data_IF_499113965008
#
_entry.id   IF_499113965008
#
_cell.length_a   1.000
_cell.length_b   1.000
_cell.length_c   1.000
_cell.angle_alpha   90.00
_cell.angle_beta   90.00
_cell.angle_gamma   90.00
#
_symmetry.space_group_name_H-M   'P 1'
#
loop_
_entity.id
_entity.type
_entity.pdbx_description
1 polymer ?
#
# COMPACT_ATOMS: atom_id res chain seq x y z
N UNK A 1 -7.96 -19.36 6.73
CA UNK A 1 -8.38 -17.57 7.04
C UNK A 1 -6.91 -17.41 5.73
N UNK A 2 -7.69 -16.80 4.53
CA UNK A 2 -6.91 -16.38 3.08
C UNK A 2 -6.04 -16.02 3.91
N UNK A 3 -5.74 -14.70 5.30
CA UNK A 3 -4.65 -13.95 5.61
C UNK A 3 -3.81 -14.21 6.37
N UNK A 4 -3.55 -15.76 6.61
CA UNK A 4 -2.61 -15.76 8.59
C UNK A 4 -1.29 -16.47 7.14
N UNK A 5 -0.51 -15.73 7.66
CA UNK A 5 0.97 -16.27 7.33
C UNK A 5 1.28 -17.40 8.02
N UNK A 6 1.76 -18.32 7.43
CA UNK A 6 1.92 -19.88 8.13
C UNK A 6 3.46 -19.77 8.72
N UNK A 7 4.34 -19.27 8.33
CA UNK A 7 6.00 -18.63 8.63
C UNK A 7 5.73 -17.51 10.11
N UNK A 8 4.82 -16.70 9.77
CA UNK A 8 5.09 -15.75 11.20
C UNK A 8 4.12 -16.14 11.97
N UNK A 9 2.89 -17.22 11.81
CA UNK A 9 2.42 -17.66 12.99
C UNK A 9 3.49 -18.59 13.87
N UNK A 10 4.53 -18.41 13.89
CA UNK A 10 5.16 -19.42 14.60
C UNK A 10 5.99 -18.63 15.82
N UNK A 11 5.68 -17.13 15.37
CA UNK A 11 6.54 -15.96 16.28
C UNK A 11 4.89 -15.98 17.01
N UNK A 12 3.86 -16.47 17.12
CA UNK A 12 2.66 -16.14 18.10
C UNK A 12 3.10 -16.51 19.29
N UNK A 13 2.88 -15.72 20.39
CA UNK A 13 2.93 -16.01 21.77
C UNK A 13 1.32 -16.20 22.38
N UNK A 14 1.67 -17.31 23.40
CA UNK A 14 0.36 -18.08 24.33
C UNK A 14 0.48 -17.38 25.28
N UNK A 15 -0.28 -17.29 26.54
CA UNK A 15 -0.34 -17.49 27.96
C UNK A 15 -1.64 -17.73 28.35
N UNK A 16 -1.47 -18.22 29.46
CA UNK A 16 -2.94 -18.47 30.42
C UNK A 16 -2.79 -18.87 31.64
N UNK A 17 -3.45 -18.57 32.51
CA UNK A 17 -4.04 -18.69 34.06
C UNK A 17 -3.55 -19.74 35.16
N UNK A 18 -3.03 -20.87 34.14
CA UNK A 18 -2.82 -22.06 35.10
C UNK A 18 -1.36 -22.41 34.48
N UNK A 19 -1.27 -22.16 33.10
CA UNK A 19 0.40 -22.45 32.88
C UNK A 19 1.94 -21.34 32.71
N UNK A 20 0.89 -20.27 32.35
CA UNK A 20 1.81 -18.95 32.27
C UNK A 20 1.82 -19.22 30.63
N UNK A 21 3.36 -17.94 30.49
CA UNK A 21 3.52 -18.37 28.75
C UNK A 21 4.06 -19.73 28.12
N UNK A 22 2.89 -19.88 26.67
CA UNK A 22 3.91 -20.70 26.09
C UNK A 22 4.20 -20.48 24.60
N UNK A 23 5.25 -21.36 24.03
CA UNK A 23 5.08 -20.93 22.58
C UNK A 23 3.76 -21.63 21.59
N UNK A 24 3.36 -21.52 20.76
CA UNK A 24 2.22 -22.90 20.03
C UNK A 24 2.78 -23.58 19.47
N UNK A 25 4.63 -23.80 19.42
CA UNK A 25 5.02 -24.91 18.53
C UNK A 25 6.07 -25.71 19.33
N UNK A 26 5.88 -25.59 20.66
CA UNK A 26 6.83 -26.78 21.17
C UNK A 26 5.80 -27.71 22.21
N UNK A 27 5.44 -28.35 21.35
CA UNK A 27 5.09 -29.56 22.20
C UNK A 27 6.37 -30.11 22.71
N UNK A 28 7.21 -29.58 24.11
CA UNK A 28 8.00 -29.97 24.99
C UNK A 28 7.87 -31.43 25.61
N UNK A 29 6.58 -32.50 25.30
CA UNK A 29 6.24 -33.60 25.68
C UNK A 29 5.20 -34.03 24.51
N UNK A 30 5.92 -35.17 24.05
CA UNK A 30 4.89 -35.62 22.83
C UNK A 30 3.53 -36.51 23.47
N UNK A 31 3.51 -36.38 24.68
CA UNK A 31 2.39 -37.18 25.66
C UNK A 31 1.60 -35.49 26.41
N UNK A 32 2.47 -34.57 25.83
CA UNK A 32 1.47 -33.16 25.89
C UNK A 32 0.42 -32.57 25.26
N UNK A 33 -1.00 -33.37 25.90
CA UNK A 33 -2.20 -32.72 25.06
C UNK A 33 -2.49 -31.50 25.02
N UNK A 34 -2.05 -30.87 23.51
CA UNK A 34 -2.42 -29.54 23.57
C UNK A 34 -3.37 -28.77 24.46
N UNK A 35 -3.97 -28.19 25.94
CA UNK A 35 -4.63 -27.80 26.39
C UNK A 35 -4.84 -26.36 25.30
N UNK A 36 -6.38 -26.30 25.01
CA UNK A 36 -6.48 -25.71 24.22
C UNK A 36 -6.94 -24.26 24.99
N UNK A 37 -7.53 -23.06 24.85
CA UNK A 37 -7.80 -21.98 25.75
C UNK A 37 -9.49 -21.89 26.15
N UNK A 38 -9.77 -23.12 25.21
CA UNK A 38 -11.23 -23.58 25.44
C UNK A 38 -11.25 -24.80 27.06
N UNK A 39 -9.87 -25.05 26.83
CA UNK A 39 -9.88 -26.20 28.27
C UNK A 39 -9.64 -25.40 29.23
N UNK A 40 -8.59 -24.68 28.91
CA UNK A 40 -8.87 -23.32 30.14
C UNK A 40 -9.31 -22.71 30.71
N UNK A 41 -10.22 -22.19 29.62
CA UNK A 41 -11.82 -21.67 30.09
C UNK A 41 -12.80 -22.91 30.64
N UNK A 42 -12.59 -23.54 30.85
CA UNK A 42 -13.49 -24.85 31.20
C UNK A 42 -13.08 -24.72 32.79
N UNK A 43 -11.35 -25.65 32.41
CA UNK A 43 -11.13 -25.89 33.86
C UNK A 43 -11.30 -24.47 34.89
N UNK A 44 -10.94 -23.50 34.47
CA UNK A 44 -11.23 -22.59 35.17
C UNK A 44 -12.76 -22.19 35.75
N UNK A 45 -13.96 -22.26 35.08
CA UNK A 45 -15.35 -22.35 34.93
C UNK A 45 -15.54 -23.11 35.97
N UNK A 46 -15.14 -24.78 35.77
CA UNK A 46 -15.22 -25.88 36.80
C UNK A 46 -14.65 -26.03 38.48
N UNK A 47 -13.66 -24.95 38.32
CA UNK A 47 -12.72 -24.53 39.46
C UNK A 47 -13.68 -23.46 40.57
N UNK A 48 -14.55 -22.75 39.48
CA UNK A 48 -14.72 -21.70 40.55
C UNK A 48 -16.17 -21.39 40.57
N UNK A 49 -17.35 -22.00 39.31
CA UNK A 49 -18.53 -21.74 39.76
C UNK A 49 -19.50 -22.92 39.83
N UNK A 50 -18.89 -24.16 40.25
CA UNK A 50 -19.28 -25.21 40.36
C UNK A 50 -20.40 -25.04 41.42
N UNK A 51 -19.78 -24.54 42.69
CA UNK A 51 -20.48 -24.81 43.84
C UNK A 51 -21.73 -23.21 44.03
N UNK A 52 -21.88 -22.56 42.96
CA UNK A 52 -22.80 -21.75 42.43
C UNK A 52 -23.93 -22.29 41.38
N UNK A 53 -23.53 -23.67 40.40
CA UNK A 53 -24.05 -23.67 39.84
C UNK A 53 -24.81 -25.05 40.53
N UNK A 54 -24.21 -25.83 41.40
CA UNK A 54 -24.73 -26.96 42.41
C UNK A 54 -25.64 -26.11 43.40
N UNK A 55 -25.59 -25.17 43.93
CA UNK A 55 -26.80 -24.27 44.59
C UNK A 55 -27.60 -23.83 43.94
N UNK A 56 -27.62 -23.38 42.62
CA UNK A 56 -28.57 -22.84 41.55
C UNK A 56 -29.53 -24.37 41.47
N UNK A 57 -28.83 -25.48 40.96
CA UNK A 57 -29.61 -26.60 40.38
C UNK A 57 -30.75 -26.98 42.17
N UNK A 58 -29.84 -27.29 42.85
CA UNK A 58 -30.90 -27.83 44.36
C UNK A 58 -31.73 -26.30 44.65
N UNK A 59 -31.61 -25.10 44.57
CA UNK A 59 -32.66 -23.99 44.45
C UNK A 59 -34.14 -24.50 43.33
N UNK A 60 -33.41 -24.99 41.77
CA UNK A 60 -34.51 -25.16 41.16
C UNK A 60 -35.12 -26.38 41.66
N UNK A 61 -34.43 -27.69 42.11
CA UNK A 61 -35.15 -28.64 41.95
C UNK A 61 -36.57 -28.69 43.41
N UNK A 62 -35.70 -27.96 44.47
CA UNK A 62 -36.75 -27.40 45.55
C UNK A 62 -38.34 -27.16 44.87
N UNK A 63 -38.12 -26.10 44.26
CA UNK A 63 -39.33 -25.73 43.38
C UNK A 63 -39.33 -25.94 42.49
N UNK A 64 -39.51 -27.12 42.02
CA UNK A 64 -39.89 -27.64 40.72
C UNK A 64 -39.57 -27.39 39.55
N UNK A 65 -38.56 -26.79 39.22
CA UNK A 65 -38.06 -26.46 38.14
C UNK A 65 -36.52 -26.68 37.82
N UNK A 66 -36.50 -27.74 37.85
CA UNK A 66 -35.31 -28.86 36.90
C UNK A 66 -34.99 -27.98 35.59
N UNK A 67 -36.07 -27.56 35.04
CA UNK A 67 -35.61 -27.14 33.43
C UNK A 67 -34.82 -25.99 33.25
N UNK A 68 -34.98 -25.27 34.42
CA UNK A 68 -33.65 -24.02 34.54
C UNK A 68 -32.57 -24.48 35.16
N UNK A 69 -31.79 -25.32 35.61
CA UNK A 69 -30.82 -26.39 35.90
C UNK A 69 -29.62 -25.52 34.70
N UNK A 70 -28.78 -25.60 35.20
CA UNK A 70 -27.07 -24.98 34.29
C UNK A 70 -26.33 -25.84 34.53
N UNK A 71 -25.59 -26.13 33.24
CA UNK A 71 -23.83 -26.46 33.75
C UNK A 71 -22.65 -25.44 33.16
N UNK A 72 -21.94 -26.37 33.67
CA UNK A 72 -20.78 -25.19 33.15
C UNK A 72 -20.32 -24.84 31.81
N UNK A 73 -20.80 -25.75 31.06
CA UNK A 73 -20.99 -25.70 29.34
C UNK A 73 -22.25 -24.58 29.25
N UNK A 74 -23.43 -24.69 29.79
CA UNK A 74 -24.05 -23.53 29.31
C UNK A 74 -23.59 -22.19 29.91
N UNK A 75 -22.32 -21.87 30.99
CA UNK A 75 -22.37 -21.27 31.03
C UNK A 75 -21.08 -20.28 30.49
N UNK A 76 -20.46 -21.20 29.90
CA UNK A 76 -19.55 -20.57 28.82
C UNK A 76 -19.94 -20.61 27.36
N UNK A 77 -21.19 -21.10 26.87
CA UNK A 77 -21.96 -20.82 25.86
C UNK A 77 -22.85 -19.65 25.80
N UNK A 78 -23.34 -18.94 27.18
CA UNK A 78 -23.92 -17.83 27.47
C UNK A 78 -23.55 -16.57 27.33
N UNK A 79 -24.17 -15.72 26.09
CA UNK A 79 -23.79 -14.24 26.68
C UNK A 79 -22.92 -13.64 27.74
N UNK A 80 -24.18 -14.03 28.42
CA UNK A 80 -24.20 -13.09 29.82
C UNK A 80 -23.05 -13.64 30.44
N UNK A 81 -22.18 -14.63 30.62
CA UNK A 81 -21.70 -15.58 31.92
C UNK A 81 -20.43 -16.12 31.12
N UNK A 82 -20.26 -16.04 29.69
CA UNK A 82 -18.92 -16.51 28.71
C UNK A 82 -18.11 -15.50 28.71
N UNK A 83 -16.55 -16.33 29.28
CA UNK A 83 -15.75 -15.27 29.15
C UNK A 83 -15.75 -13.76 28.08
N UNK A 84 -15.59 -12.58 27.94
CA UNK A 84 -15.20 -11.51 27.55
C UNK A 84 -14.56 -11.44 26.84
N UNK A 85 -14.03 -11.37 25.40
CA UNK A 85 -12.73 -10.88 24.70
C UNK A 85 -12.69 -9.27 24.52
N UNK A 86 -11.40 -8.81 24.93
CA UNK A 86 -10.83 -7.68 24.10
C UNK A 86 -9.32 -7.94 23.25
N UNK A 87 -9.63 -6.85 22.61
CA UNK A 87 -8.32 -6.68 21.54
C UNK A 87 -7.66 -5.29 21.55
N UNK A 88 -6.34 -5.91 22.12
CA UNK A 88 -5.40 -4.83 21.80
C UNK A 88 -4.29 -4.91 20.86
N UNK A 89 -4.47 -3.63 20.02
CA UNK A 89 -4.13 -3.37 18.96
C UNK A 89 -3.28 -1.52 19.34
N UNK A 90 -1.90 -1.39 19.06
CA UNK A 90 -1.68 0.12 19.14
C UNK A 90 -0.72 0.62 17.95
N UNK A 91 -1.54 1.69 17.58
CA UNK A 91 -1.70 2.36 16.26
C UNK A 91 -2.21 1.55 14.84
N UNK A 92 -1.86 1.96 13.69
CA UNK A 92 -2.77 1.76 12.58
C UNK A 92 -2.36 0.78 11.31
N UNK A 93 -2.19 0.36 10.54
CA UNK A 93 -2.08 -0.70 9.87
C UNK A 93 -0.64 0.13 9.10
N UNK A 94 -0.41 1.10 8.98
CA UNK A 94 0.91 2.06 8.03
C UNK A 94 1.73 2.15 9.25
N UNK A 95 1.14 2.13 10.42
CA UNK A 95 2.13 2.50 12.21
C UNK A 95 1.64 2.17 13.08
N UNK A 96 2.48 1.45 13.40
CA UNK A 96 2.04 0.30 14.77
C UNK A 96 3.20 -0.22 15.12
N UNK A 97 2.72 -0.19 16.82
CA UNK A 97 3.47 -0.77 17.60
C UNK A 97 4.57 -1.65 17.14
N UNK A 98 6.12 -2.08 17.64
CA UNK A 98 6.73 -3.28 17.38
C UNK A 98 5.86 -4.41 17.90
N UNK A 99 5.52 -6.10 17.78
CA UNK A 99 5.42 -7.13 18.17
C UNK A 99 6.23 -6.82 19.90
N UNK A 100 7.28 -6.17 20.02
CA UNK A 100 8.18 -6.87 21.39
C UNK A 100 7.31 -5.39 22.35
N UNK A 101 7.05 -4.26 21.67
CA UNK A 101 6.77 -3.27 22.50
C UNK A 101 5.45 -3.39 22.94
N UNK A 102 4.81 -4.08 21.69
CA UNK A 102 3.04 -4.10 22.58
C UNK A 102 2.99 -5.41 23.32
N UNK A 103 4.35 -6.09 23.26
CA UNK A 103 3.84 -7.50 24.35
C UNK A 103 4.41 -6.89 25.23
N UNK A 104 5.43 -5.79 25.67
CA UNK A 104 5.58 -5.26 26.88
C UNK A 104 4.99 -4.13 27.73
N UNK A 105 4.44 -3.59 26.95
CA UNK A 105 3.35 -2.83 27.36
C UNK A 105 1.72 -3.17 27.51
N UNK A 106 1.29 -4.76 26.81
CA UNK A 106 0.09 -5.04 27.32
C UNK A 106 0.28 -6.29 28.55
N UNK A 107 2.00 -6.80 28.37
CA UNK A 107 2.03 -7.23 29.77
C UNK A 107 2.00 -6.58 30.78
N UNK A 108 2.42 -5.10 31.09
CA UNK A 108 3.10 -4.60 32.50
C UNK A 108 1.35 -3.98 32.61
N UNK A 109 0.53 -3.71 31.48
CA UNK A 109 -1.38 -3.11 31.36
C UNK A 109 -2.02 -4.78 32.14
N UNK A 110 -1.50 -5.87 31.70
CA UNK A 110 -2.37 -7.08 32.46
C UNK A 110 -1.95 -6.90 33.86
N UNK A 111 -0.70 -7.04 34.03
CA UNK A 111 -0.17 -7.23 35.22
C UNK A 111 -0.47 -5.80 36.86
N UNK A 112 -0.84 -4.89 36.45
CA UNK A 112 -1.56 -3.57 36.66
C UNK A 112 -3.02 -3.87 36.69
N UNK A 113 -3.54 -4.21 35.65
CA UNK A 113 -5.06 -4.63 35.74
C UNK A 113 -5.41 -5.61 36.86
N UNK A 114 -4.34 -6.91 36.96
CA UNK A 114 -4.70 -7.94 37.57
C UNK A 114 -4.85 -7.25 39.41
N UNK A 115 -3.55 -6.68 39.47
CA UNK A 115 -3.47 -6.30 41.00
C UNK A 115 -4.43 -5.00 40.74
N UNK A 116 -5.03 -4.41 40.12
CA UNK A 116 -6.23 -3.52 40.59
C UNK A 116 -7.59 -3.65 40.74
N UNK A 117 -7.90 -5.11 39.62
CA UNK A 117 -8.87 -5.50 39.72
C UNK A 117 -9.76 -6.95 39.85
N UNK A 118 -8.26 -7.84 40.18
CA UNK A 118 -8.41 -9.08 40.08
C UNK A 118 -9.21 -9.47 41.12
N UNK A 119 -9.72 -8.84 42.14
CA UNK A 119 -10.65 -9.59 43.03
C UNK A 119 -12.02 -9.98 42.26
N UNK A 120 -12.49 -9.35 41.44
CA UNK A 120 -14.03 -9.23 41.09
C UNK A 120 -13.65 -9.78 39.06
N UNK A 121 -12.28 -9.75 38.24
CA UNK A 121 -11.77 -9.16 37.15
C UNK A 121 -10.83 -10.65 36.84
N UNK A 122 -11.31 -11.76 36.05
CA UNK A 122 -10.21 -12.44 36.57
C UNK A 122 -9.79 -12.88 34.39
N UNK A 123 -8.54 -12.72 34.16
CA UNK A 123 -8.00 -12.73 32.77
C UNK A 123 -7.74 -14.16 33.14
N UNK A 124 -8.12 -14.82 31.79
CA UNK A 124 -7.97 -16.23 31.40
C UNK A 124 -6.92 -16.92 30.73
N UNK A 125 -6.93 -16.17 29.44
CA UNK A 125 -5.97 -16.74 28.38
C UNK A 125 -5.78 -15.49 27.59
N UNK A 126 -4.55 -15.09 26.62
CA UNK A 126 -4.37 -14.41 26.02
C UNK A 126 -3.57 -14.61 24.96
N UNK A 127 -3.43 -14.37 23.55
CA UNK A 127 -2.67 -14.70 22.52
C UNK A 127 -2.07 -13.29 21.63
N UNK A 128 -1.08 -13.33 21.59
CA UNK A 128 -0.21 -12.13 20.88
C UNK A 128 0.03 -13.06 19.44
N UNK A 129 -0.76 -12.13 18.09
CA UNK A 129 -1.32 -12.71 16.87
C UNK A 129 0.06 -12.15 15.90
N UNK A 130 0.94 -12.21 15.31
CA UNK A 130 1.98 -11.76 14.41
C UNK A 130 1.63 -12.18 13.03
N UNK A 131 0.72 -13.43 12.55
CA UNK A 131 0.70 -13.85 11.60
C UNK A 131 -0.64 -12.76 10.32
N UNK A 132 -1.17 -11.95 11.06
CA UNK A 132 -1.54 -10.75 10.66
C UNK A 132 -0.75 -10.13 10.18
N UNK A 133 -1.82 -8.19 9.27
CA UNK A 133 -0.80 -7.37 8.46
C UNK A 133 -0.40 -6.75 9.85
N UNK A 134 -1.34 -6.58 10.84
CA UNK A 134 -0.54 -5.78 12.29
C UNK A 134 -0.56 -6.57 13.83
N UNK A 135 0.49 -6.96 14.58
CA UNK A 135 0.49 -7.28 15.88
C UNK A 135 -1.18 -6.76 16.68
N UNK A 136 -1.50 -7.87 17.26
CA UNK A 136 -2.62 -7.57 18.41
C UNK A 136 -2.49 -8.78 19.19
N UNK A 137 -3.17 -8.24 20.41
CA UNK A 137 -3.42 -9.30 21.12
C UNK A 137 -4.85 -9.63 21.32
N UNK A 138 -5.22 -10.61 21.48
CA UNK A 138 -6.88 -11.47 22.44
C UNK A 138 -6.43 -11.61 22.90
N UNK A 139 -6.99 -10.96 24.13
CA UNK A 139 -7.48 -11.56 26.12
C UNK A 139 -8.58 -11.78 25.93
N UNK A 140 -9.29 -12.75 26.79
CA UNK A 140 -10.02 -13.07 27.53
C UNK A 140 -9.74 -13.32 29.15
N UNK A 141 -11.05 -12.32 29.74
CA UNK A 141 -11.60 -12.53 30.98
C UNK A 141 -12.74 -12.74 31.30
N UNK A 142 -12.94 -12.85 32.71
CA UNK A 142 -14.32 -12.81 33.14
C UNK A 142 -14.63 -11.90 34.48
N UNK A 143 -15.71 -10.94 34.21
CA UNK A 143 -16.23 -10.78 35.65
C UNK A 143 -17.26 -11.50 36.60
N UNK A 144 -16.68 -11.71 38.13
CA UNK A 144 -17.68 -12.62 39.12
C UNK A 144 -18.05 -11.81 40.20
N UNK A 145 -18.88 -11.66 40.74
CA UNK A 145 -19.06 -11.85 42.16
C UNK A 145 -20.17 -12.85 43.20
N UNK A 146 -19.85 -12.36 44.43
CA UNK A 146 -20.66 -12.92 44.92
C UNK A 146 -22.27 -12.78 44.74
N UNK A 147 -23.11 -13.66 44.95
CA UNK A 147 -24.55 -13.57 44.77
C UNK A 147 -25.08 -13.33 46.24
N UNK A 148 -26.39 -13.17 46.08
CA UNK A 148 -27.32 -12.75 47.87
C UNK A 148 -26.96 -14.55 48.52
N UNK A 149 -26.87 -15.49 47.48
CA UNK A 149 -26.20 -16.87 49.02
C UNK A 149 -25.24 -17.07 49.18
N UNK A 150 -23.71 -15.99 48.98
CA UNK A 150 -22.37 -16.23 49.35
C UNK A 150 -21.86 -16.80 48.17
N UNK A 151 -22.40 -17.21 47.28
CA UNK A 151 -21.66 -17.97 46.00
C UNK A 151 -21.25 -16.64 44.57
N UNK A 152 -20.36 -17.22 44.53
CA UNK A 152 -19.53 -16.30 43.42
C UNK A 152 -20.17 -16.87 41.92
N UNK A 153 -20.41 -16.57 41.04
CA UNK A 153 -21.12 -16.53 40.09
C UNK A 153 -20.51 -15.99 39.11
N UNK A 154 -20.51 -15.79 37.95
CA UNK A 154 -20.40 -14.17 36.54
C UNK A 154 -21.35 -14.07 36.78
N UNK A 155 -20.46 -12.41 37.02
CA UNK A 155 -21.98 -11.08 36.73
C UNK A 155 -21.09 -10.20 36.35
N UNK A 156 -20.78 -9.25 35.48
CA UNK A 156 -20.28 -8.63 35.21
C UNK A 156 -20.70 -6.93 36.28
N UNK A 157 -21.83 -6.64 35.70
CA UNK A 157 -22.73 -5.16 36.56
C UNK A 157 -22.25 -5.07 37.94
N UNK A 158 -22.11 -6.58 38.61
CA UNK A 158 -22.57 -6.06 40.04
C UNK A 158 -20.89 -6.43 40.25
N UNK A 159 -19.89 -7.36 39.59
CA UNK A 159 -18.93 -6.95 39.91
C UNK A 159 -18.16 -5.65 39.73
N UNK A 160 -18.50 -4.79 38.56
CA UNK A 160 -18.35 -3.40 38.53
C UNK A 160 -18.95 -2.43 39.24
N UNK A 161 -19.89 -2.68 39.62
CA UNK A 161 -20.35 -2.12 40.93
C UNK A 161 -19.88 -2.38 42.52
N UNK A 162 -19.18 -3.65 42.39
CA UNK A 162 -18.20 -3.91 44.02
C UNK A 162 -17.06 -3.45 43.38
N UNK A 163 -16.32 -2.70 42.32
CA UNK A 163 -15.22 -2.50 41.64
C UNK A 163 -15.34 -0.76 42.02
N UNK A 164 -16.49 0.06 42.64
CA UNK A 164 -17.01 1.31 42.85
C UNK A 164 -16.74 2.03 41.12
N UNK A 165 -17.31 1.18 40.19
CA UNK A 165 -17.35 1.76 38.58
C UNK A 165 -18.91 2.68 38.76
N UNK A 166 -19.41 4.01 38.28
CA UNK A 166 -20.25 4.09 38.22
C UNK A 166 -21.01 4.27 37.17
N UNK A 167 -22.29 4.48 36.80
CA UNK A 167 -22.88 4.56 35.18
C UNK A 167 -22.59 6.04 34.61
N UNK A 168 -22.50 6.21 33.24
CA UNK A 168 -22.23 7.23 32.74
C UNK A 168 -22.93 8.59 32.74
N UNK A 169 -23.77 8.17 33.45
CA UNK A 169 -25.17 8.93 33.87
C UNK A 169 -26.12 8.34 34.63
N UNK A 170 -25.55 8.73 36.17
CA UNK A 170 -26.10 8.47 37.30
C UNK A 170 -27.82 8.32 37.63
N UNK A 171 -28.61 9.14 36.72
CA UNK A 171 -29.85 9.71 36.83
C UNK A 171 -30.45 9.19 35.66
N UNK A 172 -29.77 8.29 34.99
CA UNK A 172 -30.75 7.20 33.89
C UNK A 172 -30.23 6.10 34.25
N UNK A 173 -31.44 5.04 34.09
CA UNK A 173 -31.70 3.52 34.17
C UNK A 173 -30.48 2.75 33.40
N UNK A 174 -29.73 2.07 33.92
CA UNK A 174 -29.24 0.56 32.99
C UNK A 174 -29.92 0.72 31.70
N UNK A 175 -28.99 0.50 30.80
CA UNK A 175 -29.42 0.10 29.30
C UNK A 175 -27.59 0.25 28.34
N UNK A 176 -27.95 -0.30 27.73
CA UNK A 176 -26.86 -0.92 26.73
C UNK A 176 -25.72 0.69 26.45
N UNK A 177 -26.56 1.64 26.40
CA UNK A 177 -25.55 2.67 26.48
C UNK A 177 -25.25 3.87 27.61
N UNK A 178 -25.74 3.15 28.80
CA UNK A 178 -25.56 3.63 29.94
C UNK A 178 -25.49 2.40 31.06
N UNK A 179 -24.41 1.78 31.34
CA UNK A 179 -23.92 0.69 31.97
C UNK A 179 -22.42 0.78 32.53
N UNK A 180 -21.81 0.34 33.58
CA UNK A 180 -20.40 0.69 34.11
C UNK A 180 -19.72 0.10 33.34
N UNK A 181 -19.66 -0.99 32.30
CA UNK A 181 -18.66 -1.09 31.51
C UNK A 181 -18.16 -0.21 30.75
N UNK A 182 -19.45 0.59 30.10
CA UNK A 182 -18.11 2.02 29.57
C UNK A 182 -17.28 2.84 30.47
N UNK A 183 -17.43 3.00 31.41
CA UNK A 183 -16.42 3.57 32.30
C UNK A 183 -15.36 2.92 32.99
N UNK A 184 -15.66 1.47 33.29
CA UNK A 184 -14.40 0.72 33.01
C UNK A 184 -13.70 0.51 31.70
N UNK A 185 -14.41 0.16 30.63
CA UNK A 185 -13.34 0.51 29.73
C UNK A 185 -12.55 1.77 29.31
N UNK A 186 -13.14 2.60 29.23
CA UNK A 186 -12.84 4.19 28.86
C UNK A 186 -11.24 4.36 30.10
N UNK A 187 -11.43 3.66 31.54
CA UNK A 187 -10.42 3.93 32.66
C UNK A 187 -9.43 2.71 32.40
N UNK A 188 -9.85 1.95 31.68
CA UNK A 188 -8.74 0.78 31.14
C UNK A 188 -7.82 1.28 30.38
N UNK A 189 -8.69 1.45 28.89
CA UNK A 189 -8.13 2.60 27.89
C UNK A 189 -7.08 3.81 28.22
N UNK A 190 -7.54 4.05 29.08
CA UNK A 190 -6.44 5.34 29.60
C UNK A 190 -5.43 4.57 30.49
N UNK A 191 -5.28 3.73 31.22
CA UNK A 191 -4.76 3.08 32.09
C UNK A 191 -3.12 2.42 30.70
N UNK A 192 -4.02 1.85 29.94
CA UNK A 192 -2.59 1.39 28.39
C UNK A 192 -2.49 2.48 27.83
N UNK A 193 -2.99 3.50 27.81
CA UNK A 193 -2.80 4.40 27.23
C UNK A 193 -1.19 5.23 27.84
N UNK A 194 -1.65 5.19 29.49
CA UNK A 194 -0.68 6.24 29.84
C UNK A 194 1.07 5.02 29.99
N UNK A 195 0.55 3.62 29.96
CA UNK A 195 1.64 2.70 30.05
C UNK A 195 2.71 3.09 28.62
N UNK A 196 1.43 2.57 27.56
CA UNK A 196 1.90 3.08 25.95
C UNK A 196 3.03 4.17 26.32
N UNK A 197 2.32 5.66 26.89
CA UNK A 197 3.06 6.83 26.66
C UNK A 197 4.82 6.18 27.47
N UNK A 198 4.38 5.57 28.52
CA UNK A 198 5.97 5.30 29.45
C UNK A 198 6.67 4.70 28.65
N UNK A 199 6.60 3.79 27.59
CA UNK A 199 6.93 3.17 26.89
C UNK A 199 7.88 3.81 25.20
N UNK A 200 7.10 5.00 25.44
CA UNK A 200 8.14 6.14 24.54
C UNK A 200 7.01 6.44 23.43
N UNK A 201 5.87 5.51 23.12
CA UNK A 201 5.11 5.61 22.22
C UNK A 201 3.88 6.97 22.11
N UNK A 202 4.27 7.54 20.93
CA UNK A 202 3.56 8.67 20.88
C UNK A 202 2.18 8.50 20.16
N UNK A 203 1.23 8.69 21.16
CA UNK A 203 -0.10 7.82 21.21
C UNK A 203 -1.30 9.52 21.10
N UNK A 204 -2.23 9.59 20.13
CA UNK A 204 -3.35 9.95 20.49
C UNK A 204 -4.23 10.03 21.71
N UNK A 205 -4.56 11.15 22.69
CA UNK A 205 -4.90 11.05 23.46
C UNK A 205 -6.71 10.76 23.51
N UNK A 206 -7.27 11.46 22.25
CA UNK A 206 -8.38 11.77 22.26
C UNK A 206 -8.78 10.26 21.31
N UNK A 207 -9.47 9.53 21.63
CA UNK A 207 -10.09 8.40 21.04
C UNK A 207 -10.87 9.05 19.46
N UNK A 208 -10.01 8.62 18.49
CA UNK A 208 -10.76 8.86 16.86
C UNK A 208 -11.78 7.81 17.12
N UNK A 209 -12.95 8.34 17.88
CA UNK A 209 -14.05 7.77 17.03
C UNK A 209 -14.43 8.04 15.71
N UNK A 210 -13.78 7.62 14.42
CA UNK A 210 -14.45 7.54 13.07
C UNK A 210 -15.76 7.60 12.78
N UNK A 211 -16.34 8.97 12.29
CA UNK A 211 -17.44 8.72 11.97
C UNK A 211 -18.12 7.46 11.32
N UNK A 212 -17.50 5.90 11.43
CA UNK A 212 -17.84 5.26 10.22
C UNK A 212 -18.72 4.71 11.04
N UNK A 213 -20.17 4.11 10.54
CA UNK A 213 -20.54 3.09 10.83
C UNK A 213 -19.97 1.98 10.96
N UNK A 214 -19.71 1.18 12.16
CA UNK A 214 -19.36 -0.23 12.68
C UNK A 214 -19.78 -1.08 10.99
N UNK A 215 -18.84 -1.34 10.33
CA UNK A 215 -18.98 -2.22 9.41
C UNK A 215 -18.50 -3.73 9.90
N UNK A 216 -19.61 -4.81 9.37
CA UNK A 216 -18.31 -6.08 10.17
C UNK A 216 -17.24 -6.13 9.11
N UNK A 217 -16.63 -7.13 9.46
CA UNK A 217 -15.38 -7.07 9.20
C UNK A 217 -15.00 -7.17 7.57
N UNK A 218 -16.49 -8.02 6.98
CA UNK A 218 -16.27 -8.22 5.58
C UNK A 218 -16.66 -7.02 4.72
N UNK A 219 -17.46 -6.11 5.40
CA UNK A 219 -17.94 -4.50 4.74
C UNK A 219 -16.82 -3.98 4.91
N UNK A 220 -15.76 -3.95 5.81
CA UNK A 220 -14.56 -2.98 6.03
C UNK A 220 -13.61 -3.11 5.48
N UNK A 221 -13.63 -4.70 4.57
CA UNK A 221 -12.46 -5.16 3.43
C UNK A 221 -12.70 -4.79 2.28
N UNK A 222 -14.15 -4.83 1.71
CA UNK A 222 -14.92 -4.53 0.85
C UNK A 222 -14.69 -3.30 0.52
N UNK A 223 -15.54 -2.47 1.60
CA UNK A 223 -14.63 -0.58 1.61
C UNK A 223 -13.72 -0.27 1.18
N UNK A 224 -12.51 -0.70 1.69
CA UNK A 224 -11.05 -0.63 1.24
C UNK A 224 -10.49 -1.21 -0.10
N UNK A 225 -11.11 -2.30 -0.18
CA UNK A 225 -10.49 -2.48 -1.78
C UNK A 225 -11.24 -1.60 -2.66
N UNK A 226 -12.70 -1.25 -2.51
CA UNK A 226 -13.19 -0.34 -3.30
C UNK A 226 -12.40 0.93 -3.61
N UNK A 227 -12.12 1.59 -2.55
CA UNK A 227 -11.29 2.70 -2.71
C UNK A 227 -10.20 2.43 -3.23
N UNK A 228 -9.09 1.41 -2.90
CA UNK A 228 -7.61 1.48 -3.87
C UNK A 228 -8.29 0.87 -4.74
N UNK A 229 -9.10 0.51 -5.72
CA UNK A 229 -9.46 0.22 -7.16
C UNK A 229 -10.04 1.99 -7.69
N UNK A 230 -10.66 2.47 -6.91
CA UNK A 230 -10.86 3.93 -7.09
C UNK A 230 -9.63 4.72 -7.19
N UNK A 231 -8.89 4.23 -6.49
CA UNK A 231 -7.48 5.22 -6.18
C UNK A 231 -6.60 4.91 -7.38
N UNK A 232 -6.50 3.30 -8.03
CA UNK A 232 -5.86 2.71 -9.11
C UNK A 232 -6.15 3.03 -10.42
N UNK A 233 -7.57 2.91 -10.51
CA UNK A 233 -8.52 3.76 -11.65
C UNK A 233 -8.13 5.30 -12.13
N UNK A 234 -7.92 5.93 -10.90
CA UNK A 234 -7.66 7.42 -11.01
C UNK A 234 -6.17 7.25 -11.88
N UNK A 235 -5.27 6.75 -10.92
CA UNK A 235 -3.86 6.79 -11.99
C UNK A 235 -3.65 6.13 -13.25
N UNK A 236 -4.88 5.27 -13.29
CA UNK A 236 -4.89 4.51 -14.63
C UNK A 236 -5.23 5.67 -15.52
N UNK A 237 -6.19 6.47 -15.53
CA UNK A 237 -6.59 7.37 -15.97
C UNK A 237 -5.51 8.51 -16.42
N UNK A 238 -4.93 9.25 -15.53
CA UNK A 238 -4.09 10.24 -15.60
C UNK A 238 -2.85 9.26 -16.47
N UNK A 239 -2.34 8.25 -16.28
CA UNK A 239 -1.48 7.70 -16.97
C UNK A 239 -2.05 7.76 -18.93
N UNK A 240 -3.04 7.37 -18.97
CA UNK A 240 -3.69 7.16 -20.40
C UNK A 240 -3.24 8.37 -20.63
N UNK A 241 -4.08 9.64 -20.26
CA UNK A 241 -3.95 11.06 -20.60
C UNK A 241 -2.34 11.65 -21.23
N UNK A 242 -1.87 11.22 -20.06
CA UNK A 242 -0.34 11.37 -20.31
C UNK A 242 0.68 10.49 -21.61
N UNK A 243 -0.21 9.37 -21.62
CA UNK A 243 0.24 8.61 -22.68
C UNK A 243 -0.02 9.44 -24.58
N UNK A 244 -1.52 9.95 -24.26
CA UNK A 244 -2.65 10.24 -25.32
C UNK A 244 -1.50 12.01 -25.43
N UNK A 245 -1.18 12.48 -24.35
CA UNK A 245 -0.51 14.32 -25.08
C UNK A 245 1.03 13.48 -25.48
N UNK A 246 1.59 12.72 -25.02
CA UNK A 246 2.57 12.14 -25.54
C UNK A 246 2.53 12.02 -27.06
N UNK A 247 1.68 10.86 -27.39
CA UNK A 247 1.52 10.71 -28.80
C UNK A 247 1.10 11.97 -29.71
N UNK A 248 0.66 12.61 -29.37
CA UNK A 248 -0.08 13.59 -30.21
C UNK A 248 1.59 14.64 -30.50
N UNK A 249 2.07 14.85 -29.07
CA UNK A 249 3.18 15.58 -29.50
C UNK A 249 4.53 15.03 -30.49
N UNK A 250 4.15 13.43 -30.05
CA UNK A 250 5.34 12.44 -31.45
C UNK A 250 5.06 12.81 -32.79
N UNK A 251 3.60 13.07 -33.17
CA UNK A 251 2.98 13.18 -34.23
C UNK A 251 3.68 14.27 -34.33
N UNK A 252 3.12 15.78 -34.09
CA UNK A 252 3.58 16.82 -34.04
C UNK A 252 4.99 17.42 -34.54
N UNK A 253 5.84 16.85 -33.74
CA UNK A 253 7.17 16.34 -33.50
C UNK A 253 7.40 15.84 -35.30
N UNK A 254 7.24 14.74 -35.21
CA UNK A 254 7.26 14.03 -36.70
C UNK A 254 6.76 14.30 -38.06
N UNK A 255 5.72 15.50 -37.86
CA UNK A 255 5.62 16.28 -39.00
C UNK A 255 6.45 17.61 -39.47
N UNK A 256 6.94 18.08 -38.44
CA UNK A 256 7.77 19.59 -38.50
C UNK A 256 9.24 18.84 -38.83
N UNK A 257 9.58 17.63 -38.54
CA UNK A 257 10.98 17.09 -38.43
C UNK A 257 10.12 16.57 -40.15
N UNK A 258 9.88 16.36 -40.74
CA UNK A 258 9.35 15.36 -42.32
C UNK A 258 9.43 16.68 -42.92
N UNK A 259 8.63 18.05 -42.63
CA UNK A 259 8.61 19.22 -43.78
C UNK A 259 9.64 19.86 -43.65
N UNK A 260 11.30 19.63 -42.49
CA UNK A 260 12.24 20.84 -43.01
C UNK A 260 13.15 19.53 -43.23
N UNK A 261 13.52 18.40 -43.27
CA UNK A 261 13.50 17.48 -44.40
C UNK A 261 13.81 17.75 -45.90
N UNK A 262 11.96 17.51 -45.87
CA UNK A 262 11.81 17.97 -47.84
C UNK A 262 12.40 19.32 -47.68
N UNK A 263 12.49 20.58 -47.08
CA UNK A 263 13.18 21.62 -47.52
C UNK A 263 14.79 21.18 -47.91
N UNK A 264 15.67 21.04 -46.57
CA UNK A 264 16.52 20.55 -46.45
C UNK A 264 17.23 19.64 -47.81
N UNK A 265 16.42 18.95 -48.27
CA UNK A 265 16.95 17.82 -49.40
C UNK A 265 16.07 18.82 -50.66
N UNK A 266 15.26 19.35 -51.00
CA UNK A 266 15.13 20.53 -51.89
C UNK A 266 15.52 21.47 -52.14
N UNK A 267 16.82 22.10 -50.89
CA UNK A 267 17.76 23.15 -51.39
C UNK A 267 19.11 22.77 -51.35
N UNK A 268 19.65 21.52 -50.73
CA UNK A 268 20.58 21.31 -51.59
C UNK A 268 20.62 20.53 -53.15
N UNK A 269 19.46 19.76 -53.40
CA UNK A 269 19.30 19.65 -54.82
C UNK A 269 19.68 20.86 -55.85
N UNK A 270 18.93 22.06 -55.14
CA UNK A 270 18.74 23.17 -55.83
C UNK A 270 19.98 23.51 -56.02
N UNK A 271 20.79 23.54 -55.12
CA UNK A 271 22.15 24.11 -55.07
C UNK A 271 23.26 23.51 -55.26
N UNK A 272 23.35 22.15 -54.85
CA UNK A 272 24.95 21.42 -54.92
C UNK A 272 24.40 20.43 -56.55
N UNK A 273 23.46 20.10 -57.02
CA UNK A 273 23.24 19.21 -57.98
C UNK A 273 23.70 20.14 -59.39
N UNK A 274 24.82 19.45 -60.26
CA UNK A 274 25.51 19.91 -61.24
C UNK A 274 26.16 21.13 -60.92
N UNK A 275 26.89 21.05 -59.86
CA UNK A 275 27.51 22.72 -59.74
C UNK A 275 28.75 22.88 -60.08
N UNK A 276 29.13 21.60 -59.82
CA UNK A 276 30.60 21.53 -60.68
C UNK A 276 30.42 21.47 -62.31
N UNK A 277 29.35 20.63 -62.73
CA UNK A 277 29.45 20.81 -64.39
C UNK A 277 29.39 22.52 -64.60
N UNK A 278 29.08 23.62 -63.78
CA UNK A 278 28.54 25.02 -64.24
C UNK A 278 30.17 25.16 -64.22
N UNK A 279 30.76 24.70 -62.72
CA UNK A 279 32.09 25.52 -63.02
C UNK A 279 33.07 25.36 -64.16
N UNK A 280 32.70 24.24 -64.62
CA UNK A 280 33.98 23.99 -65.74
C UNK A 280 33.41 24.91 -66.73
N UNK A 281 32.14 24.84 -66.62
CA UNK A 281 31.51 25.87 -68.33
C UNK A 281 31.86 27.25 -68.18
N UNK A 282 31.45 27.71 -66.90
CA UNK A 282 32.34 28.79 -66.35
C UNK A 282 34.08 29.54 -66.70
N UNK A 283 34.47 27.92 -66.47
CA UNK A 283 36.01 27.97 -66.29
C UNK A 283 36.54 28.08 -68.05
N UNK A 284 36.50 27.22 -68.62
CA UNK A 284 35.72 26.92 -70.21
C UNK A 284 35.30 28.73 -70.91
N UNK A 285 34.42 29.20 -70.27
CA UNK A 285 34.31 30.58 -70.98
C UNK A 285 35.17 31.64 -70.91
N UNK A 286 35.97 31.72 -69.33
CA UNK A 286 36.58 32.30 -69.40
C UNK A 286 37.94 32.31 -70.11
N UNK A 287 38.53 30.89 -70.61
CA UNK A 287 39.47 30.45 -70.88
C UNK A 287 39.48 31.10 -72.29
N UNK A 288 37.87 31.39 -72.95
CA UNK A 288 37.54 31.31 -74.58
C UNK A 288 37.63 32.47 -74.60
N UNK A 289 37.57 33.45 -73.45
CA UNK A 289 37.67 34.90 -73.40
C UNK A 289 38.53 35.16 -73.46
N UNK A 290 40.31 34.94 -73.11
CA UNK A 290 41.30 34.97 -72.69
C UNK A 290 42.09 35.92 -74.06
N UNK A 291 42.38 37.08 -73.77
CA UNK A 291 42.90 37.71 -74.58
C UNK A 291 44.27 37.24 -75.17
N UNK A 292 44.61 36.10 -74.84
CA UNK A 292 45.95 34.61 -75.38
C UNK A 292 45.83 34.23 -76.05
N UNK A 293 44.29 34.21 -76.62
CA UNK A 293 43.98 32.67 -77.55
C UNK A 293 43.95 33.76 -79.19
N UNK A 294 44.39 32.86 -80.12
CA UNK A 294 44.85 33.61 -81.44
C UNK A 294 43.10 33.68 -82.39
N UNK A 295 42.12 33.25 -81.81
CA UNK A 295 40.82 33.44 -82.54
C UNK A 295 40.21 35.01 -82.74
N UNK A 296 39.31 34.92 -83.22
CA UNK A 296 38.94 36.69 -83.82
C UNK A 296 38.08 36.64 -82.38
N UNK A 297 38.22 37.85 -81.89
CA UNK A 297 37.00 38.24 -81.17
C UNK A 297 35.72 37.90 -80.93
N UNK A 298 34.90 38.15 -82.37
CA UNK A 298 33.86 38.09 -82.61
C UNK A 298 33.69 36.08 -82.20
N UNK A 299 34.56 35.45 -82.74
CA UNK A 299 33.87 34.00 -82.76
C UNK A 299 34.47 33.77 -81.51
N UNK A 300 35.07 34.38 -80.48
CA UNK A 300 35.23 34.21 -78.79
C UNK A 300 33.61 34.22 -78.12
N UNK A 301 33.37 35.51 -78.77
CA UNK A 301 32.27 36.06 -77.62
C UNK A 301 30.85 35.44 -78.20
N UNK A 302 30.91 34.93 -79.56
CA UNK A 302 29.84 34.11 -79.83
C UNK A 302 30.12 32.76 -79.38
N UNK A 303 31.47 32.29 -79.15
CA UNK A 303 31.25 30.47 -78.00
C UNK A 303 31.06 30.88 -76.75
N UNK A 304 31.36 32.24 -76.04
CA UNK A 304 30.81 32.67 -74.76
C UNK A 304 29.64 32.60 -74.25
N UNK A 305 28.97 33.09 -75.51
CA UNK A 305 27.61 33.23 -75.40
C UNK A 305 26.76 31.89 -75.62
N UNK A 306 27.34 31.06 -76.63
CA UNK A 306 26.75 29.47 -76.63
C UNK A 306 26.68 29.14 -74.97
N UNK A 307 28.14 28.92 -74.63
CA UNK A 307 28.15 28.73 -73.07
C UNK A 307 27.22 29.06 -72.14
N UNK A 308 26.83 30.26 -72.28
CA UNK A 308 25.81 31.13 -71.26
C UNK A 308 24.52 30.51 -71.54
N UNK A 309 24.48 29.88 -73.00
CA UNK A 309 22.75 29.59 -73.43
C UNK A 309 22.70 27.94 -72.48
N UNK A 310 23.83 27.05 -73.09
CA UNK A 310 24.13 26.09 -72.02
C UNK A 310 24.08 25.78 -70.68
N UNK A 311 24.85 26.57 -69.80
CA UNK A 311 24.75 27.16 -68.12
C UNK A 311 23.00 27.99 -67.59
N UNK A 312 23.04 28.37 -69.01
CA UNK A 312 20.82 28.87 -68.55
C UNK A 312 20.01 27.56 -68.68
N UNK A 313 20.43 26.80 -69.22
CA UNK A 313 19.39 25.55 -69.71
C UNK A 313 19.82 24.62 -68.45
N UNK A 314 21.18 24.40 -67.85
CA UNK A 314 21.22 24.02 -66.59
C UNK A 314 20.19 24.56 -65.36
N UNK A 315 20.98 25.59 -64.82
CA UNK A 315 20.09 26.22 -64.40
C UNK A 315 18.25 26.04 -63.99
N UNK A 316 17.61 26.35 -65.37
CA UNK A 316 16.63 25.89 -65.40
C UNK A 316 16.14 24.35 -65.26
N UNK A 317 17.13 23.46 -65.41
CA UNK A 317 16.99 21.96 -65.00
C UNK A 317 16.81 22.03 -63.78
N UNK A 318 18.05 22.37 -63.28
CA UNK A 318 18.21 22.54 -61.61
C UNK A 318 17.01 22.71 -61.35
N UNK A 319 16.51 23.91 -61.58
CA UNK A 319 15.11 24.42 -60.64
C UNK A 319 14.30 23.64 -60.99
N UNK A 320 13.68 23.07 -61.92
CA UNK A 320 12.56 22.37 -62.58
C UNK A 320 12.48 20.79 -61.69
N UNK A 321 13.70 20.28 -61.67
CA UNK A 321 14.40 19.11 -60.84
C UNK A 321 14.09 19.33 -59.34
N UNK A 322 14.43 20.03 -59.06
CA UNK A 322 14.12 20.69 -57.13
C UNK A 322 12.42 20.91 -56.79
N UNK A 323 11.71 21.34 -57.91
CA UNK A 323 10.59 21.51 -57.74
C UNK A 323 9.59 20.11 -58.10
N UNK A 324 10.09 19.43 -59.12
CA UNK A 324 9.51 18.20 -59.07
C UNK A 324 9.60 17.08 -57.86
N UNK A 325 10.94 17.27 -57.57
CA UNK A 325 11.36 16.21 -56.07
C UNK A 325 10.52 17.27 -54.91
N UNK A 326 10.32 18.11 -54.72
CA UNK A 326 9.12 18.43 -53.87
C UNK A 326 7.94 18.28 -54.09
N UNK A 327 7.49 18.26 -55.30
CA UNK A 327 5.82 18.25 -55.69
C UNK A 327 5.87 16.42 -55.30
N UNK A 328 6.86 15.73 -55.44
CA UNK A 328 6.78 14.08 -55.35
C UNK A 328 6.88 13.89 -53.52
N UNK A 329 7.53 14.84 -52.97
CA UNK A 329 8.33 14.72 -51.67
C UNK A 329 6.69 15.11 -50.96
N UNK A 330 5.92 16.21 -51.75
CA UNK A 330 4.94 16.75 -50.98
C UNK A 330 3.35 15.85 -50.71
N UNK A 331 4.15 15.15 -52.05
CA UNK A 331 2.59 13.86 -52.42
C UNK A 331 1.53 13.12 -50.59
N UNK A 332 0.58 13.21 -50.68
CA UNK A 332 0.09 12.68 -48.93
C UNK A 332 0.41 11.26 -48.87
N UNK A 333 0.51 10.68 -49.80
CA UNK A 333 0.81 9.31 -49.49
C UNK A 333 2.66 8.86 -49.22
N UNK A 334 3.17 10.17 -49.80
CA UNK A 334 4.68 9.75 -49.41
C UNK A 334 4.92 10.82 -48.16
N UNK A 335 4.39 11.87 -48.27
CA UNK A 335 4.58 12.24 -46.86
C UNK A 335 3.78 11.80 -45.56
N UNK A 336 2.82 10.91 -45.84
CA UNK A 336 2.54 10.47 -44.88
C UNK A 336 3.29 9.30 -44.11
N UNK A 337 3.57 8.26 -45.28
CA UNK A 337 4.76 6.84 -45.09
C UNK A 337 5.65 7.74 -44.55
N UNK A 338 6.74 9.11 -44.95
CA UNK A 338 7.62 9.66 -44.48
C UNK A 338 7.58 10.06 -42.64
N UNK A 339 6.15 10.75 -42.37
CA UNK A 339 6.19 11.15 -41.42
C UNK A 339 6.08 9.88 -40.55
N UNK A 340 5.18 8.82 -40.83
CA UNK A 340 5.20 7.48 -40.15
C UNK A 340 6.57 6.91 -39.73
N UNK A 341 7.59 6.70 -40.76
CA UNK A 341 9.26 6.29 -40.62
C UNK A 341 9.66 7.19 -39.69
N UNK A 342 9.48 8.52 -39.64
CA UNK A 342 10.31 9.46 -38.53
C UNK A 342 9.11 9.41 -37.34
N UNK A 343 8.15 9.00 -37.07
CA UNK A 343 7.19 8.70 -35.74
C UNK A 343 8.22 7.32 -35.30
N UNK A 344 8.04 6.35 -36.33
CA UNK A 344 8.55 5.05 -35.50
C UNK A 344 10.20 5.25 -34.90
N UNK A 345 10.89 5.64 -36.00
CA UNK A 345 12.06 5.93 -35.29
C UNK A 345 12.84 7.35 -33.78
N UNK A 346 11.67 7.70 -34.18
CA UNK A 346 11.54 8.25 -32.42
C UNK A 346 10.87 7.69 -31.37
N UNK A 347 9.48 7.43 -31.63
CA UNK A 347 9.05 6.68 -30.72
C UNK A 347 10.35 5.69 -29.92
N UNK A 348 11.25 4.81 -31.03
CA UNK A 348 12.52 3.78 -30.77
C UNK A 348 13.09 4.46 -29.36
N UNK A 349 13.96 5.65 -30.29
CA UNK A 349 14.53 6.19 -29.08
C UNK A 349 14.20 6.67 -27.97
N UNK A 350 13.26 7.25 -27.86
CA UNK A 350 12.74 7.68 -26.74
C UNK A 350 12.09 6.66 -25.54
N UNK A 351 12.07 5.48 -26.24
CA UNK A 351 12.06 4.13 -24.92
C UNK A 351 13.01 3.36 -25.02
N UNK A 352 14.09 3.48 -25.83
CA UNK A 352 15.60 3.37 -25.46
C UNK A 352 16.08 3.86 -24.17
N UNK A 353 15.83 5.86 -24.53
CA UNK A 353 15.95 6.48 -23.18
C UNK A 353 15.26 6.45 -22.42
N UNK A 354 14.17 5.52 -22.14
CA UNK A 354 12.84 5.49 -20.66
C UNK A 354 13.94 4.41 -20.16
N UNK A 355 13.84 3.11 -21.39
CA UNK A 355 14.79 2.30 -20.29
C UNK A 355 16.18 2.36 -19.75
N UNK A 356 16.94 3.59 -20.27
CA UNK A 356 18.58 3.76 -19.97
C UNK A 356 18.09 4.40 -18.58
N UNK A 357 16.96 5.21 -18.47
CA UNK A 357 16.82 6.09 -16.97
C UNK A 357 16.65 5.38 -15.86
N UNK A 358 15.50 3.81 -16.50
CA UNK A 358 15.07 3.16 -15.29
C UNK A 358 16.27 2.41 -15.47
N UNK A 359 17.21 1.99 -15.79
CA UNK A 359 18.45 0.96 -15.26
C UNK A 359 19.57 2.21 -14.09
N UNK A 360 19.58 3.53 -14.73
CA UNK A 360 20.14 4.32 -13.92
C UNK A 360 19.35 4.42 -12.95
N UNK A 361 17.81 4.64 -12.61
CA UNK A 361 17.72 4.57 -11.26
C UNK A 361 17.24 3.67 -10.11
N UNK A 362 18.03 2.26 -10.88
CA UNK A 362 17.58 1.08 -10.35
C UNK A 362 19.23 0.76 -9.47
N UNK A 363 19.96 1.26 -10.17
CA UNK A 363 21.46 1.33 -9.63
C UNK A 363 21.73 2.52 -8.77
N UNK A 364 20.93 3.50 -8.52
CA UNK A 364 20.73 4.41 -7.80
C UNK A 364 19.99 4.34 -6.39
N UNK A 365 19.71 3.23 -6.60
CA UNK A 365 18.96 3.12 -4.99
C UNK A 365 19.82 2.45 -3.90
N UNK A 366 19.69 3.36 -2.83
CA UNK A 366 20.92 2.80 -1.84
C UNK A 366 20.59 1.75 -1.23
N UNK A 367 21.33 0.73 -1.73
CA UNK A 367 21.17 -0.51 -0.94
C UNK A 367 21.28 -0.27 0.65
N UNK A 368 20.14 -0.58 1.21
CA UNK A 368 20.46 -0.66 3.17
C UNK A 368 20.57 -1.91 3.36
N UNK A 369 21.93 -1.02 3.88
CA UNK A 369 22.70 -1.81 4.44
C UNK A 369 22.14 -2.30 5.37
N UNK A 370 22.60 -3.59 6.16
CA UNK A 370 22.71 -3.87 7.34
C UNK A 370 22.49 -3.22 8.45
N UNK A 371 22.14 -3.06 9.51
CA UNK A 371 22.40 -2.29 10.56
C UNK A 371 23.48 -3.87 11.18
N UNK A 372 24.92 -3.70 11.45
CA UNK A 372 25.47 -4.14 12.30
C UNK A 372 25.26 -3.63 13.72
N UNK A 373 25.01 -4.97 14.41
CA UNK A 373 24.97 -4.96 15.70
C UNK A 373 26.02 -4.55 15.98
N UNK A 374 26.72 -3.34 16.92
CA UNK A 374 27.90 -3.15 17.09
C UNK A 374 27.88 -4.10 18.73
N UNK A 375 28.11 -5.32 19.29
CA UNK A 375 28.24 -5.91 20.78
C UNK A 375 28.86 -4.76 21.86
N UNK A 376 28.11 -4.64 22.25
CA UNK A 376 28.59 -4.07 23.69
C UNK A 376 28.71 -5.18 24.91
N UNK A 377 29.98 -6.11 25.16
CA UNK A 377 29.99 -6.72 26.13
C UNK A 377 30.78 -5.34 26.82
N UNK A 378 30.53 -5.72 28.08
CA UNK A 378 31.14 -5.67 29.49
C UNK A 378 30.71 -4.14 30.08
N UNK A 379 30.18 -3.91 31.08
CA UNK A 379 30.16 -4.06 32.37
C UNK A 379 29.00 -4.65 33.51
#
# INVERSE_FOLDING_TARGET
SEHIDPERAKGNIYWDCFHGFRSALDPQDPDDLAVTFSDVERQFYESRYTTFIEGQNERNAKIRHTERNRSIPDLLSSRKTCPEETIYQLGTLDDHASAEDLLNIVTEFIEAFKAKYGDHVHVLDWALHLDESTPHIHERHVFDCENKYGEVAPQQEKALEALGFDLPDPDKPLSRRNNRKITFDATCRKMLFEIAKRHGLDLEEEAEYGNCKYLEKQDFILAKQKEQLTTQQNKLDELTLKVSDMETLLEDVSAAAYDKAVEVVTDVVRTETRKEDMRMIEETKKWVLSPERKAPKATREYAAHRLDGVLNKFLKTMQTTATRLQEKLLRPEIQQKGKEQVREKARDSVLQLLNRLQAEQAQNKPSAQPRTQEGHSEI
#
